data_IF_229333597891
#
_entry.id   IF_229333597891
#
_cell.length_a   1.000
_cell.length_b   1.000
_cell.length_c   1.000
_cell.angle_alpha   90.00
_cell.angle_beta   90.00
_cell.angle_gamma   90.00
#
_symmetry.space_group_name_H-M   'P 1'
#
loop_
_entity.id
_entity.type
_entity.pdbx_description
1 polymer ?
#
# COMPACT_ATOMS: atom_id res chain seq x y z
N UNK A 1 -7.62 -11.72 13.70
CA UNK A 1 -8.91 -10.81 14.04
C UNK A 1 -9.17 -10.69 12.39
N UNK A 2 -10.70 -10.93 12.16
CA UNK A 2 -11.03 -10.62 11.62
C UNK A 2 -12.99 -10.01 11.74
N UNK A 3 -13.83 -9.33 11.27
CA UNK A 3 -15.06 -8.86 11.13
C UNK A 3 -15.98 -9.78 10.37
N UNK A 4 -16.88 -10.15 10.87
CA UNK A 4 -17.57 -10.41 10.27
C UNK A 4 -18.83 -10.07 9.44
N UNK A 5 -18.83 -9.57 8.17
CA UNK A 5 -19.93 -8.53 7.52
C UNK A 5 -20.85 -9.33 6.50
N UNK A 6 -21.95 -7.91 6.62
CA UNK A 6 -23.14 -9.14 5.62
C UNK A 6 -23.06 -8.64 4.51
N UNK A 7 -23.26 -9.00 3.35
CA UNK A 7 -22.42 -8.34 2.10
C UNK A 7 -23.78 -9.09 0.94
N UNK A 8 -24.44 -8.45 0.12
CA UNK A 8 -25.47 -9.02 -0.57
C UNK A 8 -26.38 -9.96 0.24
N UNK A 9 -26.76 -9.85 1.41
CA UNK A 9 -27.05 -11.15 2.24
C UNK A 9 -26.13 -12.08 2.60
N UNK A 10 -25.31 -11.98 2.41
CA UNK A 10 -24.45 -13.22 2.78
C UNK A 10 -23.30 -12.78 3.91
N UNK A 11 -23.19 -13.61 4.89
CA UNK A 11 -22.04 -13.31 6.07
C UNK A 11 -20.93 -14.07 5.74
N UNK A 12 -19.63 -13.04 5.56
CA UNK A 12 -18.37 -13.14 5.30
C UNK A 12 -17.05 -12.62 6.13
N UNK A 13 -16.23 -13.57 6.42
CA UNK A 13 -15.45 -13.27 7.32
C UNK A 13 -14.35 -12.21 6.45
N UNK A 14 -13.85 -11.41 6.56
CA UNK A 14 -13.44 -10.34 6.10
C UNK A 14 -11.69 -9.71 7.14
N UNK A 15 -10.92 -9.52 6.59
CA UNK A 15 -9.45 -8.87 7.38
C UNK A 15 -9.93 -7.55 7.63
N UNK A 16 -9.92 -7.04 8.96
CA UNK A 16 -9.99 -5.61 9.43
C UNK A 16 -9.27 -5.05 8.68
N UNK A 17 -9.29 -3.93 8.98
CA UNK A 17 -8.43 -2.95 7.98
C UNK A 17 -6.95 -2.82 7.95
N UNK A 18 -6.85 -2.32 9.58
CA UNK A 18 -5.20 -2.35 10.16
C UNK A 18 -4.38 -3.73 9.56
N UNK A 19 -5.15 -4.93 9.88
CA UNK A 19 -4.56 -6.41 9.06
C UNK A 19 -4.34 -6.41 7.44
N UNK A 20 -5.53 -5.04 7.00
CA UNK A 20 -5.38 -5.10 5.38
C UNK A 20 -3.98 -4.69 5.00
N UNK A 21 -4.01 -3.26 5.89
CA UNK A 21 -3.12 -2.36 5.21
C UNK A 21 -1.30 -3.02 5.80
N UNK A 22 -1.52 -3.66 6.48
CA UNK A 22 -0.49 -4.34 7.33
C UNK A 22 0.34 -4.84 6.09
N UNK A 23 -0.73 -5.58 5.72
CA UNK A 23 -0.30 -7.18 4.46
C UNK A 23 0.30 -6.11 3.12
N UNK A 24 -0.66 -5.74 2.71
CA UNK A 24 -0.52 -4.36 2.03
C UNK A 24 1.09 -4.10 1.69
N UNK A 25 1.44 -3.18 2.69
CA UNK A 25 2.80 -2.54 2.94
C UNK A 25 3.77 -3.29 3.40
N UNK A 26 3.30 -4.90 3.47
CA UNK A 26 4.20 -6.03 3.83
C UNK A 26 4.90 -6.21 2.17
N UNK A 27 3.46 -6.91 1.40
CA UNK A 27 3.74 -6.75 0.21
C UNK A 27 4.48 -5.86 -0.60
N UNK A 28 4.35 -4.80 -0.55
CA UNK A 28 5.06 -3.90 -1.36
C UNK A 28 6.37 -3.48 -0.74
N UNK A 29 6.92 -3.86 0.66
CA UNK A 29 8.41 -3.85 1.17
C UNK A 29 8.97 -5.62 0.26
N UNK A 30 8.18 -6.21 -0.01
CA UNK A 30 9.08 -7.71 -0.38
C UNK A 30 8.96 -7.67 -1.92
N UNK A 31 8.51 -6.79 -2.58
CA UNK A 31 8.19 -7.24 -4.20
C UNK A 31 7.93 -5.93 -4.73
N UNK A 32 8.37 -4.83 -4.30
CA UNK A 32 7.74 -3.45 -4.87
C UNK A 32 7.89 -3.34 -6.63
N UNK A 33 9.06 -4.04 -7.12
CA UNK A 33 9.33 -3.48 -8.50
C UNK A 33 8.03 -4.95 -9.18
N UNK A 34 6.95 -5.62 -8.62
CA UNK A 34 6.20 -6.49 -8.98
C UNK A 34 4.62 -5.92 -8.47
N UNK A 35 4.60 -5.16 -7.32
CA UNK A 35 3.90 -4.85 -6.60
C UNK A 35 2.70 -3.53 -7.03
N UNK A 36 2.57 -3.37 -8.25
CA UNK A 36 1.92 -2.42 -9.07
C UNK A 36 0.61 -2.23 -8.66
N UNK A 37 -0.69 -3.29 -8.31
CA UNK A 37 -1.48 -2.51 -7.49
C UNK A 37 -1.90 -2.46 -6.32
N UNK A 38 -0.58 -3.06 -5.22
CA UNK A 38 -0.22 -3.15 -4.18
C UNK A 38 0.14 -1.33 -3.73
N UNK A 39 0.69 -0.95 -4.65
CA UNK A 39 1.19 0.51 -4.37
C UNK A 39 -0.07 1.16 -4.49
N UNK A 40 -1.01 0.95 -5.53
CA UNK A 40 -2.55 1.73 -5.42
C UNK A 40 -2.86 2.20 -4.34
N UNK A 41 -3.36 0.55 -3.73
CA UNK A 41 -4.10 0.03 -2.59
C UNK A 41 -3.30 0.46 -1.63
N UNK A 42 -2.27 0.90 -0.93
CA UNK A 42 -1.37 1.55 0.09
C UNK A 42 -2.03 3.29 -0.42
N UNK A 43 -1.63 3.76 -1.16
CA UNK A 43 -1.81 4.79 -1.65
C UNK A 43 -3.70 4.94 -0.76
N UNK A 44 -4.59 4.36 -1.65
CA UNK A 44 -5.53 4.42 -0.91
C UNK A 44 -6.12 4.54 0.46
N UNK A 45 -5.20 3.39 1.40
CA UNK A 45 -5.13 3.91 2.44
C UNK A 45 -4.50 4.59 3.14
N UNK A 46 -3.30 5.12 2.62
CA UNK A 46 -3.10 6.05 3.02
C UNK A 46 -3.67 7.31 2.74
N UNK A 47 -4.51 8.01 1.86
CA UNK A 47 -4.64 8.69 1.50
C UNK A 47 -6.01 9.06 2.14
N UNK A 48 -6.73 7.78 2.64
CA UNK A 48 -7.84 7.84 3.83
C UNK A 48 -7.87 7.90 5.15
N UNK A 49 -6.50 8.15 5.50
CA UNK A 49 -6.03 7.82 6.70
C UNK A 49 -6.24 6.46 7.39
N UNK A 50 -6.07 5.14 7.27
CA UNK A 50 -6.59 3.91 7.37
C UNK A 50 -5.39 3.49 8.64
N UNK A 51 -5.77 2.95 9.33
CA UNK A 51 -5.07 2.93 10.67
C UNK A 51 -4.21 1.31 10.16
N UNK A 52 -2.94 0.99 10.61
CA UNK A 52 -2.85 0.30 10.19
C UNK A 52 -1.61 -0.67 11.53
N UNK A 53 -1.63 -2.07 11.51
CA UNK A 53 -1.05 -2.99 12.59
C UNK A 53 0.25 -2.83 12.20
N UNK A 54 0.65 -2.32 13.05
CA UNK A 54 2.51 -1.80 13.21
C UNK A 54 2.80 -3.45 13.15
N UNK A 55 2.77 -3.79 14.47
CA UNK A 55 3.18 -5.35 14.61
C UNK A 55 2.97 -6.38 13.89
N UNK A 56 2.09 -6.09 13.31
CA UNK A 56 2.19 -7.55 11.91
C UNK A 56 3.04 -7.44 11.12
N UNK A 57 3.23 -5.81 10.55
CA UNK A 57 4.24 -5.37 9.82
C UNK A 57 5.61 -6.02 10.26
N UNK A 58 6.07 -5.78 11.50
CA UNK A 58 7.44 -6.10 11.87
C UNK A 58 7.48 -7.63 12.34
N UNK A 59 6.22 -8.05 13.07
CA UNK A 59 6.59 -9.18 12.61
C UNK A 59 6.33 -10.30 11.06
N UNK A 60 6.34 -10.03 10.42
CA UNK A 60 5.53 -10.48 8.88
C UNK A 60 7.42 -9.78 7.98
N UNK A 61 7.62 -8.91 8.43
CA UNK A 61 8.90 -8.66 7.86
C UNK A 61 10.33 -8.69 8.84
N UNK A 62 10.21 -9.08 10.16
CA UNK A 62 11.18 -9.42 10.96
C UNK A 62 12.15 -8.27 11.09
N UNK A 63 11.61 -6.68 10.77
CA UNK A 63 12.36 -5.38 11.26
C UNK A 63 11.06 -4.24 11.72
N UNK A 64 12.01 -3.20 12.24
CA UNK A 64 11.06 -2.62 13.01
C UNK A 64 10.17 -1.85 11.98
N UNK A 65 8.91 -0.94 12.06
CA UNK A 65 7.93 -0.39 11.35
C UNK A 65 8.57 0.67 10.38
N UNK A 66 9.33 0.96 11.34
CA UNK A 66 9.89 2.38 10.84
C UNK A 66 10.91 2.19 9.62
N UNK A 67 11.63 1.09 10.14
CA UNK A 67 12.43 0.73 8.77
C UNK A 67 11.82 0.12 7.77
N UNK A 68 10.78 -0.65 7.86
CA UNK A 68 9.92 -1.27 6.77
C UNK A 68 9.48 -0.09 5.97
N UNK A 69 9.33 1.31 6.79
CA UNK A 69 8.31 2.44 6.07
C UNK A 69 9.77 3.39 4.96
N UNK A 70 11.00 3.21 5.83
CA UNK A 70 12.16 3.58 4.97
C UNK A 70 12.56 2.35 3.87
N UNK A 71 12.21 1.47 4.13
CA UNK A 71 12.91 0.74 2.73
C UNK A 71 12.01 0.44 1.54
N UNK A 72 10.56 0.85 1.83
CA UNK A 72 9.46 0.71 0.97
C UNK A 72 9.95 1.88 0.12
N UNK A 73 10.10 3.60 0.52
CA UNK A 73 10.59 4.74 0.41
C UNK A 73 11.49 4.15 -0.84
N UNK A 74 12.96 3.64 -0.09
CA UNK A 74 14.12 3.59 -1.18
C UNK A 74 13.74 2.59 -2.56
N UNK A 75 12.64 1.68 -1.91
CA UNK A 75 12.43 0.82 -3.39
C UNK A 75 11.53 1.38 -4.47
N UNK A 76 10.29 2.42 -3.70
CA UNK A 76 9.56 3.03 -4.39
C UNK A 76 10.34 3.80 -5.39
N UNK A 77 11.32 4.38 -5.14
CA UNK A 77 12.17 5.26 -5.81
C UNK A 77 12.49 4.67 -7.06
N UNK A 78 12.79 3.39 -6.31
CA UNK A 78 13.49 2.89 -7.62
C UNK A 78 12.74 2.38 -9.02
N UNK A 79 11.43 2.32 -8.88
CA UNK A 79 10.41 1.71 -9.43
C UNK A 79 9.92 2.88 -10.56
N UNK A 80 9.76 2.37 -11.59
CA UNK A 80 9.42 3.48 -12.50
C UNK A 80 8.25 3.93 -12.77
N UNK A 81 7.35 4.85 -13.14
CA UNK A 81 6.13 4.94 -13.18
C UNK A 81 5.36 4.06 -14.29
N UNK A 82 6.11 3.86 -15.55
CA UNK A 82 5.75 2.62 -16.23
C UNK A 82 5.92 1.74 -15.37
N UNK A 83 6.29 1.06 -15.25
CA UNK A 83 6.11 0.02 -14.77
C UNK A 83 4.94 -0.19 -13.74
N UNK A 84 4.49 0.80 -13.21
CA UNK A 84 3.87 0.53 -12.08
C UNK A 84 2.55 0.83 -12.88
N UNK A 85 2.25 1.60 -14.09
CA UNK A 85 1.47 1.89 -15.33
C UNK A 85 1.14 0.48 -15.85
N UNK A 86 2.14 -0.32 -16.31
CA UNK A 86 1.78 -1.41 -17.04
C UNK A 86 1.18 -2.17 -16.32
N UNK A 87 1.39 -2.83 -14.72
CA UNK A 87 0.60 -3.40 -14.01
C UNK A 87 -0.67 -3.37 -14.30
N UNK A 88 -1.22 -2.17 -14.11
CA UNK A 88 -2.50 -1.60 -13.98
C UNK A 88 -3.45 -1.57 -15.49
N UNK A 89 -2.88 -1.63 -16.67
CA UNK A 89 -3.33 -0.94 -17.79
C UNK A 89 -4.57 -1.08 -17.81
N UNK A 90 -5.02 -2.45 -17.61
CA UNK A 90 -6.67 -3.33 -17.97
C UNK A 90 -7.68 -2.91 -16.60
N UNK A 91 -7.09 -1.93 -15.74
CA UNK A 91 -7.51 -1.51 -14.31
C UNK A 91 -8.48 -0.18 -14.49
N UNK A 92 -7.78 0.94 -15.54
CA UNK A 92 -7.95 2.14 -15.23
C UNK A 92 -8.16 2.88 -16.58
N UNK A 93 -9.09 3.74 -16.52
CA UNK A 93 -9.14 4.43 -17.59
C UNK A 93 -8.78 5.39 -17.97
N UNK A 94 -8.93 6.28 -18.98
CA UNK A 94 -7.53 7.22 -19.82
C UNK A 94 -6.75 8.07 -18.56
N UNK A 95 -8.24 8.70 -18.05
CA UNK A 95 -7.94 9.51 -16.87
C UNK A 95 -6.93 9.21 -15.78
N UNK A 96 -6.93 8.11 -15.09
CA UNK A 96 -6.85 7.43 -14.38
C UNK A 96 -5.43 6.80 -14.81
N UNK A 97 -5.18 6.26 -15.79
CA UNK A 97 -3.96 6.22 -16.92
C UNK A 97 -2.31 7.18 -16.37
N UNK A 98 -3.39 8.61 -16.44
CA UNK A 98 -2.54 9.73 -16.95
C UNK A 98 -2.20 9.50 -15.44
N UNK A 99 -2.88 9.95 -14.35
CA UNK A 99 -2.62 10.77 -13.33
C UNK A 99 -1.81 9.19 -12.46
N UNK A 100 -1.69 8.26 -12.67
CA UNK A 100 -0.92 6.90 -12.19
C UNK A 100 0.57 7.23 -12.65
N UNK A 101 0.55 7.33 -13.84
CA UNK A 101 2.03 7.99 -15.05
C UNK A 101 2.62 9.05 -14.54
N UNK A 102 2.29 9.97 -14.03
CA UNK A 102 2.73 11.55 -13.11
C UNK A 102 2.60 11.35 -11.69
N UNK A 103 1.66 10.82 -11.19
CA UNK A 103 1.75 11.42 -9.67
C UNK A 103 1.79 10.42 -8.27
N UNK A 104 0.90 8.67 -8.89
CA UNK A 104 1.42 8.09 -8.02
C UNK A 104 2.42 7.66 -7.09
N UNK A 105 3.24 7.07 -8.02
CA UNK A 105 4.89 7.27 -7.22
C UNK A 105 4.81 8.43 -6.26
N UNK A 106 5.09 9.25 -6.89
CA UNK A 106 5.37 10.75 -5.86
C UNK A 106 4.00 10.69 -4.41
N UNK A 107 2.94 10.60 -4.59
CA UNK A 107 2.20 10.68 -3.54
C UNK A 107 2.30 9.64 -3.04
N UNK A 108 2.74 8.68 -3.19
CA UNK A 108 2.98 7.56 -2.20
C UNK A 108 3.99 7.59 -1.18
N UNK A 109 5.04 7.74 -2.23
CA UNK A 109 6.24 8.12 -1.37
C UNK A 109 6.13 9.39 -0.35
N UNK A 110 5.60 11.01 -0.65
CA UNK A 110 5.21 11.71 0.42
C UNK A 110 4.22 10.94 1.33
N UNK A 111 3.35 10.60 1.30
CA UNK A 111 2.77 9.78 2.11
C UNK A 111 3.45 8.89 3.36
N UNK A 112 4.24 8.31 2.15
CA UNK A 112 5.25 7.43 3.44
C UNK A 112 6.01 8.08 4.33
N UNK A 113 6.45 8.85 3.90
CA UNK A 113 7.57 10.28 4.45
C UNK A 113 6.93 11.02 5.80
N UNK A 114 5.76 11.04 5.57
CA UNK A 114 4.69 11.80 6.41
C UNK A 114 4.34 10.68 7.60
N UNK A 115 4.20 9.62 7.02
CA UNK A 115 4.12 8.26 8.61
C UNK A 115 5.44 8.29 9.11
N UNK A 116 6.49 8.27 8.72
CA UNK A 116 7.79 8.03 8.80
C UNK A 116 7.95 9.09 10.03
N UNK A 117 7.65 10.30 9.18
CA UNK A 117 7.83 11.47 10.40
C UNK A 117 7.31 11.27 11.57
N UNK A 118 5.97 10.48 11.56
CA UNK A 118 5.19 10.54 12.74
C UNK A 118 5.53 9.50 13.68
N UNK A 119 6.81 8.87 12.90
CA UNK A 119 7.27 7.74 14.16
C UNK A 119 8.10 7.87 14.83
N UNK A 120 8.28 7.74 16.45
CA UNK A 120 8.85 7.96 17.18
C UNK A 120 9.92 7.00 17.72
#
# INVERSE_FOLDING_TARGET
>A
KYEVMNYFGISMKVMVKEDMFANKLAALYERAERANRDIFDVWFFLQNSWPINKELVEKRLNITFKESLVKCIEKLEKVSSRAILSGMGELLDANQKVWVKAKLKTEVIFLLKVMLDNEK
#
